data_IF_358829604130
#
_entry.id   IF_358829604130
#
_cell.length_a   1.000
_cell.length_b   1.000
_cell.length_c   1.000
_cell.angle_alpha   90.00
_cell.angle_beta   90.00
_cell.angle_gamma   90.00
#
_symmetry.space_group_name_H-M   'P 1'
#
loop_
_entity.id
_entity.type
_entity.pdbx_description
1 polymer ?
#
# COMPACT_ATOMS: atom_id res chain seq x y z
N UNK A 1 6.11 11.40 16.30
CA UNK A 1 6.53 12.65 17.07
C UNK A 1 5.07 12.91 17.30
N UNK A 2 4.93 14.01 18.25
CA UNK A 2 3.81 14.89 18.21
C UNK A 2 3.37 15.69 17.34
N UNK A 3 2.55 15.38 16.46
CA UNK A 3 1.67 15.90 14.82
C UNK A 3 1.87 15.08 14.27
N UNK A 4 2.51 14.22 14.52
CA UNK A 4 2.84 12.71 12.94
C UNK A 4 1.20 12.18 13.23
N UNK A 5 0.78 11.97 11.58
CA UNK A 5 -0.25 11.12 11.03
C UNK A 5 0.01 9.44 11.95
N UNK A 6 -0.79 8.72 12.30
CA UNK A 6 -1.32 7.58 12.60
C UNK A 6 -1.08 6.77 11.51
N UNK A 7 -0.55 5.91 10.98
CA UNK A 7 -0.83 4.91 9.84
C UNK A 7 -2.39 4.63 9.49
N UNK A 8 -2.75 4.51 8.17
CA UNK A 8 -3.97 4.32 8.25
C UNK A 8 -4.74 3.34 8.28
N UNK A 9 -5.93 3.03 8.65
CA UNK A 9 -6.83 1.69 9.02
C UNK A 9 -5.84 0.66 9.93
N UNK A 10 -6.08 -0.44 9.60
CA UNK A 10 -5.17 -1.51 10.14
C UNK A 10 -3.82 -1.37 10.09
N UNK A 11 -2.97 -0.91 9.52
CA UNK A 11 -1.60 -0.71 8.78
C UNK A 11 -1.20 -0.85 9.89
N UNK A 12 0.38 -1.40 9.48
CA UNK A 12 1.47 -1.07 10.66
C UNK A 12 1.61 0.43 10.26
N UNK A 13 2.68 0.80 11.26
CA UNK A 13 3.05 2.59 11.33
C UNK A 13 4.13 2.50 10.22
N UNK A 14 4.06 3.77 9.76
CA UNK A 14 4.84 4.24 8.77
C UNK A 14 6.10 3.66 8.65
N UNK A 15 6.77 2.50 7.75
CA UNK A 15 8.39 1.95 7.64
C UNK A 15 8.69 0.81 8.80
N UNK A 16 7.84 0.26 9.44
CA UNK A 16 7.72 -0.40 10.51
C UNK A 16 7.43 -2.05 9.67
N UNK A 17 6.95 -2.02 8.82
CA UNK A 17 6.60 -3.31 8.14
C UNK A 17 7.47 -3.65 6.94
N UNK A 18 8.79 -3.99 7.55
CA UNK A 18 10.30 -4.02 7.26
C UNK A 18 10.22 -5.26 6.25
N UNK A 19 9.54 -6.72 6.08
CA UNK A 19 9.54 -8.07 6.20
C UNK A 19 8.84 -8.34 4.51
N UNK A 20 8.49 -7.16 3.89
CA UNK A 20 7.63 -7.00 2.93
C UNK A 20 6.41 -7.32 3.26
N UNK A 21 5.40 -6.88 2.14
CA UNK A 21 3.95 -7.06 1.65
C UNK A 21 3.50 -7.60 2.61
N UNK A 22 3.73 -9.52 1.95
CA UNK A 22 3.28 -10.49 2.56
C UNK A 22 3.41 -10.98 3.83
N UNK A 23 4.32 -10.71 4.55
CA UNK A 23 4.12 -10.71 6.39
C UNK A 23 3.14 -9.62 6.71
N UNK A 24 3.23 -8.06 6.69
CA UNK A 24 2.45 -7.10 6.38
C UNK A 24 0.84 -7.49 6.59
N UNK A 25 0.62 -8.37 5.38
CA UNK A 25 -0.77 -9.09 5.39
C UNK A 25 -1.21 -9.93 6.33
N UNK A 26 0.12 -10.94 6.57
CA UNK A 26 -0.68 -11.53 7.76
C UNK A 26 -0.27 -11.35 9.00
N UNK A 27 -0.03 -10.22 9.50
CA UNK A 27 0.23 -9.64 10.61
C UNK A 27 -1.19 -8.99 10.76
N UNK A 28 -1.36 -8.20 9.88
CA UNK A 28 -2.78 -7.80 9.88
C UNK A 28 -4.37 -9.04 10.17
N UNK A 29 -4.16 -9.70 9.08
CA UNK A 29 -4.99 -11.17 9.23
C UNK A 29 -4.92 -11.62 10.50
N UNK A 30 -4.52 -11.44 11.42
CA UNK A 30 -3.95 -11.91 12.61
C UNK A 30 -5.17 -11.16 13.57
N UNK A 31 -6.24 -10.19 13.28
CA UNK A 31 -6.99 -9.45 13.64
C UNK A 31 -8.03 -10.20 13.73
N UNK A 32 -9.14 -10.59 14.98
CA UNK A 32 -10.10 -11.28 14.68
C UNK A 32 -11.23 -10.34 14.30
N UNK A 33 -12.16 -10.75 13.23
CA UNK A 33 -12.91 -9.92 12.43
C UNK A 33 -13.98 -9.79 13.52
N UNK A 34 -14.51 -10.51 14.30
CA UNK A 34 -15.54 -10.99 14.90
C UNK A 34 -15.16 -9.36 16.30
N UNK A 35 -14.42 -9.21 16.41
CA UNK A 35 -13.86 -7.86 17.14
C UNK A 35 -14.52 -6.73 16.19
N UNK A 36 -13.88 -6.56 14.95
CA UNK A 36 -14.27 -5.81 14.11
C UNK A 36 -15.07 -5.99 12.91
N UNK A 37 -16.59 -5.84 13.34
CA UNK A 37 -17.12 -6.28 12.39
C UNK A 37 -17.67 -5.10 11.23
N UNK A 38 -17.06 -3.95 11.42
CA UNK A 38 -17.29 -2.92 10.87
C UNK A 38 -16.26 -3.13 9.65
N UNK A 39 -15.10 -3.92 9.37
CA UNK A 39 -14.41 -3.79 8.42
C UNK A 39 -12.86 -3.69 9.24
N UNK A 40 -11.97 -4.38 8.64
CA UNK A 40 -10.44 -4.31 8.45
C UNK A 40 -9.88 -3.80 7.94
N UNK A 41 -9.62 -2.42 7.42
CA UNK A 41 -8.69 -1.66 6.42
C UNK A 41 -6.95 -2.14 6.46
N UNK A 42 -6.59 -2.65 5.20
CA UNK A 42 -5.26 -2.70 5.17
C UNK A 42 -5.08 -2.00 3.63
N UNK A 43 -3.93 -1.04 3.58
CA UNK A 43 -3.50 -0.45 2.68
C UNK A 43 -1.98 -0.65 2.41
N UNK A 44 -1.46 -1.62 0.93
CA UNK A 44 -0.19 -1.96 0.75
C UNK A 44 0.05 -1.08 -0.33
N UNK A 45 1.27 -0.79 -0.93
CA UNK A 45 2.04 -0.13 -1.85
C UNK A 45 3.41 -0.76 -2.15
N UNK A 46 3.28 -1.51 -3.80
CA UNK A 46 4.85 -1.88 -3.66
C UNK A 46 4.97 -1.89 -5.09
N UNK A 47 6.55 -2.01 -5.63
CA UNK A 47 6.84 -1.07 -6.75
C UNK A 47 6.91 -2.41 -7.77
N UNK A 48 6.17 -1.80 -8.73
CA UNK A 48 6.09 -2.92 -9.95
C UNK A 48 7.71 -4.31 -10.17
N UNK A 49 8.72 -4.08 -9.98
CA UNK A 49 9.89 -4.70 -9.58
C UNK A 49 9.80 -5.45 -8.48
N UNK A 50 9.19 -4.95 -7.35
CA UNK A 50 8.58 -5.78 -6.61
C UNK A 50 8.07 -6.97 -6.37
N UNK A 51 6.72 -6.39 -7.69
CA UNK A 51 5.94 -8.20 -8.19
C UNK A 51 6.43 -8.94 -9.02
N UNK A 52 7.22 -8.51 -10.37
CA UNK A 52 8.03 -9.57 -10.99
C UNK A 52 9.25 -8.75 -12.07
N UNK A 53 9.46 -9.44 -12.57
CA UNK A 53 10.48 -9.11 -13.75
C UNK A 53 9.47 -8.57 -14.91
N UNK A 54 8.17 -9.18 -15.48
CA UNK A 54 7.80 -8.95 -16.38
C UNK A 54 6.29 -8.64 -15.80
N UNK A 55 5.26 -8.55 -17.11
CA UNK A 55 3.50 -8.64 -16.70
C UNK A 55 2.67 -9.67 -16.19
N UNK A 56 3.19 -10.47 -16.75
CA UNK A 56 3.12 -11.77 -16.55
C UNK A 56 3.62 -12.26 -14.86
N UNK A 57 4.46 -12.53 -14.65
CA UNK A 57 5.22 -12.96 -13.32
C UNK A 57 4.34 -11.81 -12.17
N UNK A 58 4.49 -10.16 -12.35
CA UNK A 58 3.70 -9.58 -11.69
C UNK A 58 2.04 -9.85 -10.91
N UNK A 59 1.32 -10.22 -12.47
CA UNK A 59 -0.05 -10.43 -12.37
C UNK A 59 -0.37 -12.26 -11.45
N UNK A 60 0.48 -12.91 -11.79
CA UNK A 60 0.90 -14.47 -11.34
C UNK A 60 1.57 -14.17 -9.70
N UNK A 61 2.64 -13.53 -9.16
CA UNK A 61 3.02 -13.37 -8.51
C UNK A 61 1.69 -12.58 -7.14
N UNK A 62 1.12 -11.25 -7.63
CA UNK A 62 0.16 -10.61 -6.94
C UNK A 62 -1.48 -11.50 -6.79
N UNK A 63 -1.61 -11.83 -7.59
CA UNK A 63 -2.62 -13.11 -7.71
C UNK A 63 -2.16 -14.33 -6.03
N UNK A 64 -1.33 -14.76 -6.10
CA UNK A 64 -0.57 -15.50 -5.27
C UNK A 64 -0.75 -14.87 -4.08
N UNK A 65 -0.40 -13.26 -3.17
CA UNK A 65 -0.02 -12.97 -2.39
C UNK A 65 -1.46 -12.75 -2.26
N UNK A 66 -2.40 -12.38 -2.78
CA UNK A 66 -3.73 -12.09 -2.42
C UNK A 66 -4.40 -13.52 -1.91
N UNK A 67 -4.26 -14.73 -2.42
CA UNK A 67 -4.60 -15.91 -2.30
C UNK A 67 -3.99 -16.45 -1.01
N UNK A 68 -2.93 -16.05 -0.55
CA UNK A 68 -2.02 -16.41 0.65
C UNK A 68 -2.76 -15.56 1.45
N UNK A 69 -2.39 -14.24 1.47
CA UNK A 69 -3.20 -13.16 2.47
C UNK A 69 -5.15 -13.52 2.62
N UNK A 70 -5.94 -13.81 1.95
CA UNK A 70 -7.29 -14.12 2.15
C UNK A 70 -6.80 -15.25 3.37
N UNK A 71 -6.20 -16.43 3.09
CA UNK A 71 -5.99 -17.55 3.30
C UNK A 71 -5.61 -17.72 4.91
N UNK A 72 -5.43 -16.50 5.03
CA UNK A 72 -4.47 -16.02 6.29
C UNK A 72 -5.57 -14.94 7.09
N UNK A 73 -6.20 -14.93 7.13
CA UNK A 73 -7.48 -13.64 7.56
C UNK A 73 -7.49 -12.84 7.18
N UNK A 74 -7.08 -11.98 6.03
CA UNK A 74 -7.16 -11.05 5.64
C UNK A 74 -8.44 -10.42 5.42
N UNK A 75 -8.91 -8.92 5.65
CA UNK A 75 -10.44 -8.95 5.09
C UNK A 75 -10.81 -8.23 4.00
N UNK A 76 -9.73 -7.44 3.88
CA UNK A 76 -9.49 -5.99 3.04
C UNK A 76 -8.16 -5.96 2.77
N UNK A 77 -7.82 -5.32 1.66
CA UNK A 77 -6.81 -4.94 0.80
C UNK A 77 -6.86 -3.81 0.02
N UNK A 78 -6.32 -2.50 0.26
CA UNK A 78 -6.16 -1.79 -0.67
C UNK A 78 -4.59 -1.94 -1.44
N UNK A 79 -4.46 -1.96 -3.03
CA UNK A 79 -3.09 -2.50 -3.72
C UNK A 79 -2.92 -1.41 -4.28
N UNK A 80 -1.67 -0.74 -4.43
CA UNK A 80 -1.33 0.08 -5.19
C UNK A 80 0.36 -0.28 -5.46
N UNK A 81 0.14 -0.66 -7.04
CA UNK A 81 1.27 -0.82 -7.83
C UNK A 81 2.14 0.58 -7.94
N UNK A 82 3.05 1.11 -7.55
CA UNK A 82 3.33 2.05 -8.06
C UNK A 82 5.15 2.59 -7.66
N UNK A 83 5.78 3.48 -8.07
CA UNK A 83 7.09 4.13 -7.22
C UNK A 83 6.89 5.08 -6.17
N UNK A 84 7.91 5.69 -5.64
CA UNK A 84 7.83 6.56 -4.69
C UNK A 84 8.37 8.05 -5.57
N UNK A 85 8.89 7.67 -6.27
CA UNK A 85 9.31 8.64 -7.06
C UNK A 85 8.20 9.30 -8.26
N UNK A 86 7.82 8.23 -8.70
CA UNK A 86 5.88 8.62 -9.87
C UNK A 86 5.27 9.74 -8.81
N UNK A 87 5.01 9.54 -7.35
CA UNK A 87 4.53 10.58 -6.69
C UNK A 87 5.10 11.39 -6.94
N UNK A 88 6.62 11.61 -6.27
CA UNK A 88 7.33 13.15 -6.19
C UNK A 88 6.87 13.63 -7.16
N UNK A 89 7.42 13.13 -8.34
CA UNK A 89 7.06 13.63 -9.61
C UNK A 89 5.89 14.59 -9.89
N UNK A 90 5.24 13.62 -9.39
CA UNK A 90 3.30 13.57 -9.38
C UNK A 90 2.94 15.39 -8.58
N UNK A 91 3.98 15.57 -7.51
CA UNK A 91 3.94 16.83 -6.91
C UNK A 91 4.35 17.85 -7.27
N UNK A 92 5.94 17.79 -7.72
CA UNK A 92 5.91 19.03 -8.50
C UNK A 92 5.77 19.03 -10.03
N UNK A 93 5.02 18.44 -10.72
CA UNK A 93 4.52 18.28 -12.02
C UNK A 93 3.22 17.57 -12.21
N UNK A 94 2.07 18.31 -11.52
CA UNK A 94 0.54 17.40 -11.36
C UNK A 94 0.06 17.61 -12.46
N UNK A 95 0.09 18.93 -13.81
CA UNK A 95 -0.06 18.39 -14.80
C UNK A 95 0.20 16.86 -16.04
N UNK A 96 1.36 16.41 -15.70
CA UNK A 96 1.40 15.28 -16.25
C UNK A 96 1.03 14.28 -15.88
N UNK A 97 0.14 14.17 -14.74
CA UNK A 97 -0.73 13.18 -14.02
C UNK A 97 -2.23 13.40 -14.00
N UNK A 98 -2.63 13.70 -14.30
CA UNK A 98 -4.50 14.59 -14.39
C UNK A 98 -4.80 13.40 -13.82
N UNK A 99 -4.87 11.98 -14.28
CA UNK A 99 -5.75 11.01 -13.78
C UNK A 99 -5.35 10.20 -12.71
N UNK A 100 -4.14 10.68 -12.34
CA UNK A 100 -3.29 9.51 -11.05
C UNK A 100 -3.99 9.19 -9.47
N UNK A 101 -4.33 7.86 -9.72
CA UNK A 101 -5.76 7.78 -8.85
C UNK A 101 -4.88 6.61 -7.74
N UNK A 102 -4.96 6.93 -6.87
CA UNK A 102 -4.04 6.11 -5.31
C UNK A 102 -5.33 5.71 -4.43
N UNK A 103 -5.26 4.30 -3.92
CA UNK A 103 -5.40 3.98 -2.59
C UNK A 103 -5.04 4.89 -1.50
N UNK A 104 -5.74 4.74 -0.54
CA UNK A 104 -5.19 5.77 0.87
C UNK A 104 -5.86 5.16 2.20
N UNK A 105 -6.81 4.86 2.23
CA UNK A 105 -7.41 3.97 3.55
C UNK A 105 -8.52 3.67 3.63
N UNK A 106 -9.35 2.62 2.31
CA UNK A 106 -10.60 2.00 2.00
C UNK A 106 -11.33 2.64 0.67
N UNK A 107 -10.58 3.73 0.25
CA UNK A 107 -11.19 4.38 -1.02
C UNK A 107 -9.99 4.83 -1.84
N UNK A 108 -10.01 5.49 -3.26
CA UNK A 108 -8.93 5.81 -4.13
C UNK A 108 -9.36 7.30 -4.55
N UNK A 109 -8.10 8.51 -4.44
CA UNK A 109 -8.25 9.85 -4.59
C UNK A 109 -7.47 9.81 -5.83
N UNK A 110 -8.08 11.22 -6.93
CA UNK A 110 -6.90 11.86 -7.56
C UNK A 110 -5.85 11.95 -6.80
N UNK A 111 -4.74 11.31 -6.62
CA UNK A 111 -3.49 12.44 -5.78
C UNK A 111 -3.48 13.59 -5.99
N UNK A 112 -3.06 14.42 -7.00
CA UNK A 112 -3.03 15.49 -7.60
C UNK A 112 -3.92 16.60 -7.03
N UNK A 113 -5.42 16.38 -6.53
CA UNK A 113 -5.88 16.94 -5.87
C UNK A 113 -5.94 16.63 -4.21
N UNK A 114 -5.26 16.15 -3.95
CA UNK A 114 -4.68 16.04 -1.90
C UNK A 114 -4.08 17.62 -1.96
N UNK A 115 -3.88 17.79 -0.65
CA UNK A 115 -3.49 18.49 -0.15
C UNK A 115 -1.83 18.61 -0.08
N UNK A 116 -0.91 19.57 -0.32
CA UNK A 116 0.89 19.10 -0.05
C UNK A 116 1.00 17.99 1.65
N UNK A 117 0.29 18.50 2.08
CA UNK A 117 0.70 17.52 3.55
C UNK A 117 -0.47 16.21 3.32
N UNK A 118 -1.30 15.77 3.26
CA UNK A 118 -2.08 14.33 2.37
C UNK A 118 -1.20 13.96 1.57
N UNK A 119 -0.54 14.67 0.43
CA UNK A 119 0.35 13.73 -0.75
C UNK A 119 2.07 13.75 0.09
N UNK A 120 2.22 14.27 1.04
CA UNK A 120 3.31 14.22 2.25
C UNK A 120 2.95 12.86 2.62
N UNK A 121 1.57 12.63 3.43
CA UNK A 121 1.42 11.49 4.10
C UNK A 121 1.78 9.87 3.20
N UNK A 122 1.05 10.08 2.36
CA UNK A 122 0.86 9.18 1.01
C UNK A 122 2.29 8.60 0.69
N UNK A 123 3.52 9.28 0.71
CA UNK A 123 4.44 9.41 0.10
C UNK A 123 5.33 8.53 1.32
N UNK A 124 5.18 9.42 2.27
CA UNK A 124 5.89 8.71 3.36
C UNK A 124 5.47 7.26 4.22
N UNK A 125 4.47 6.62 3.57
CA UNK A 125 4.37 5.41 3.67
C UNK A 125 5.57 4.41 3.50
N UNK A 126 4.83 3.30 3.72
CA UNK A 126 5.72 1.75 3.07
C UNK A 126 5.62 1.25 1.72
N UNK A 127 6.55 1.65 1.14
CA UNK A 127 6.66 0.87 -0.26
C UNK A 127 7.25 0.15 -0.47
N UNK A 128 6.63 -1.39 -0.64
CA UNK A 128 7.46 -2.96 -0.72
C UNK A 128 8.08 -2.90 -1.30
N UNK A 129 9.53 -3.31 -1.61
CA UNK A 129 10.53 -3.93 -2.63
C UNK A 129 10.38 -5.27 -2.65
N UNK A 130 10.29 -6.00 -3.77
CA UNK A 130 10.24 -7.80 -3.69
C UNK A 130 11.17 -8.02 -2.83
N UNK A 131 11.09 -9.73 -2.79
CA UNK A 131 12.13 -10.27 -1.48
C UNK A 131 13.88 -10.87 -2.14
N UNK A 132 13.95 -9.95 -3.69
CA UNK A 132 14.91 -10.18 -3.61
C UNK A 132 16.20 -9.12 -3.85
N UNK A 133 16.89 -9.19 -1.96
CA UNK A 133 17.84 -8.87 -2.29
C UNK A 133 18.97 -10.07 -2.78
N UNK A 134 19.81 -9.65 -3.94
CA UNK A 134 20.64 -10.59 -4.00
C UNK A 134 22.14 -10.12 -2.99
#
# INVERSE_FOLDING_TARGET
KKGTPYAPGANPENGMDSHGMLPSMFSVGKIDYDDALDGISLTNTITPDGLGRDEDERITNLVGILDAGNGHGLYHANINVLRKEQLEDAVEHPEKYPHLTVRVSGYAVNFVKLTKEQQLDVISRTFHQGSVTD
#
